data_IF_207955261621
#
_entry.id   IF_207955261621
#
_cell.length_a   1.000
_cell.length_b   1.000
_cell.length_c   1.000
_cell.angle_alpha   90.00
_cell.angle_beta   90.00
_cell.angle_gamma   90.00
#
_symmetry.space_group_name_H-M   'P 1'
#
loop_
_entity.id
_entity.type
_entity.pdbx_description
1 polymer ?
#
# COMPACT_ATOMS: atom_id res chain seq x y z
N UNK A 1 4.04 -7.20 27.02
CA UNK A 1 4.72 -8.35 26.89
C UNK A 1 6.37 -8.14 26.62
N UNK A 2 7.13 -8.96 27.57
CA UNK A 2 8.28 -8.87 27.83
C UNK A 2 9.09 -8.73 26.26
N UNK A 3 10.01 -7.96 25.52
CA UNK A 3 10.85 -7.85 24.75
C UNK A 3 12.06 -8.94 24.74
N UNK A 4 12.75 -9.51 25.53
CA UNK A 4 13.75 -10.07 26.34
C UNK A 4 13.92 -11.04 25.57
N UNK A 5 13.67 -11.63 24.55
CA UNK A 5 13.44 -13.11 24.06
C UNK A 5 13.07 -12.21 22.32
N UNK A 6 13.56 -10.94 22.32
CA UNK A 6 13.24 -10.58 20.69
C UNK A 6 14.23 -10.93 20.09
N UNK A 7 13.87 -11.01 18.94
CA UNK A 7 14.83 -11.75 17.58
C UNK A 7 14.66 -10.63 16.38
N UNK A 8 15.63 -10.73 15.48
CA UNK A 8 14.96 -9.64 14.11
C UNK A 8 14.05 -10.47 13.42
N UNK A 9 13.50 -10.05 12.84
CA UNK A 9 12.12 -11.21 11.97
C UNK A 9 13.31 -11.15 10.14
N UNK A 10 12.24 -11.89 9.91
CA UNK A 10 13.18 -12.20 8.46
C UNK A 10 12.75 -10.88 7.42
N UNK A 11 13.61 -11.00 6.52
CA UNK A 11 13.59 -10.38 5.53
C UNK A 11 12.37 -10.66 4.45
N UNK A 12 11.37 -9.51 3.27
CA UNK A 12 10.72 -10.29 2.91
C UNK A 12 11.54 -11.13 1.81
N UNK A 13 10.46 -12.09 1.16
CA UNK A 13 11.27 -12.94 -0.23
C UNK A 13 10.63 -12.78 -1.55
N UNK A 14 11.56 -12.30 -2.61
CA UNK A 14 10.82 -12.13 -3.62
C UNK A 14 9.43 -13.29 -4.18
N UNK A 15 8.68 -13.66 -3.62
CA UNK A 15 7.33 -14.65 -4.15
C UNK A 15 6.32 -13.56 -3.74
N UNK A 16 5.18 -14.40 -5.05
CA UNK A 16 3.68 -14.47 -5.37
C UNK A 16 2.91 -13.88 -3.80
N UNK A 17 2.21 -12.99 -3.87
CA UNK A 17 1.47 -13.06 -2.51
C UNK A 17 -0.10 -12.90 -3.27
N UNK A 18 -0.74 -13.97 -3.01
CA UNK A 18 -1.89 -15.08 -4.13
C UNK A 18 -3.47 -13.96 -3.04
N UNK A 19 -4.18 -13.56 -3.00
CA UNK A 19 -5.52 -12.93 -2.44
C UNK A 19 -6.82 -13.57 -3.20
N UNK A 20 -7.63 -13.08 -3.00
CA UNK A 20 -8.82 -13.66 -3.25
C UNK A 20 -9.53 -13.33 -4.47
N UNK A 21 -9.32 -11.81 -5.06
CA UNK A 21 -9.44 -11.04 -5.68
C UNK A 21 -8.55 -10.56 -6.30
N UNK A 22 -7.02 -10.77 -6.08
CA UNK A 22 -6.04 -9.70 -6.73
C UNK A 22 -4.45 -10.76 -6.09
N UNK A 23 -4.03 -10.89 -7.19
CA UNK A 23 -2.48 -11.55 -6.86
C UNK A 23 -1.05 -10.16 -6.94
N UNK A 24 -0.42 -10.34 -6.33
CA UNK A 24 0.76 -9.48 -6.22
C UNK A 24 1.72 -10.55 -6.84
N UNK A 25 2.14 -10.04 -8.39
CA UNK A 25 3.88 -10.40 -8.20
C UNK A 25 4.98 -9.63 -8.60
N UNK A 26 6.19 -10.20 -7.78
CA UNK A 26 7.17 -9.69 -7.84
C UNK A 26 7.64 -8.72 -9.18
N UNK A 27 7.87 -7.29 -8.88
CA UNK A 27 7.77 -6.39 -10.62
C UNK A 27 8.99 -7.42 -11.32
N UNK A 28 8.36 -7.51 -12.93
CA UNK A 28 9.35 -7.64 -13.85
C UNK A 28 9.46 -6.92 -14.87
N UNK A 29 9.58 -7.19 -15.88
CA UNK A 29 9.66 -7.24 -17.03
C UNK A 29 8.46 -7.11 -17.67
N UNK A 30 8.14 -8.11 -18.10
CA UNK A 30 6.91 -8.75 -18.14
C UNK A 30 5.88 -8.14 -17.98
N UNK A 31 5.55 -7.14 -16.88
CA UNK A 31 4.66 -6.48 -16.51
C UNK A 31 4.84 -4.96 -17.13
N UNK A 32 5.39 -4.62 -18.21
CA UNK A 32 5.79 -3.33 -18.71
C UNK A 32 4.60 -3.13 -19.46
N UNK A 33 4.15 -4.09 -20.20
CA UNK A 33 3.28 -3.42 -21.64
C UNK A 33 2.05 -2.93 -20.91
N UNK A 34 1.46 -4.20 -19.57
CA UNK A 34 0.37 -3.81 -18.89
C UNK A 34 0.45 -3.01 -18.13
N UNK A 35 1.41 -2.05 -17.28
CA UNK A 35 1.49 -1.17 -16.78
C UNK A 35 1.59 0.23 -17.33
N UNK A 36 2.02 0.38 -18.53
CA UNK A 36 2.13 1.21 -19.51
C UNK A 36 0.58 1.44 -19.63
N UNK A 37 -0.26 0.88 -20.39
CA UNK A 37 -1.68 0.20 -20.46
C UNK A 37 -2.56 1.18 -19.54
N UNK A 38 -2.36 0.56 -18.23
CA UNK A 38 -3.37 0.48 -17.30
C UNK A 38 -2.62 2.20 -16.67
N UNK A 39 -1.30 2.57 -16.81
CA UNK A 39 -1.36 4.09 -15.92
C UNK A 39 -1.66 5.22 -17.44
N UNK A 40 -1.98 4.91 -18.55
CA UNK A 40 -1.96 5.58 -19.88
C UNK A 40 -3.55 5.75 -19.52
N UNK A 41 -4.79 4.88 -18.61
CA UNK A 41 -5.56 5.30 -18.11
C UNK A 41 -5.89 7.09 -17.51
N UNK A 42 -4.76 7.21 -17.02
CA UNK A 42 -4.32 8.84 -15.91
C UNK A 42 -4.41 9.59 -17.00
N UNK A 43 -5.54 10.12 -17.81
CA UNK A 43 -5.30 11.63 -18.31
C UNK A 43 -4.74 12.77 -18.08
N UNK A 44 -5.43 12.83 -16.97
CA UNK A 44 -4.35 13.94 -16.42
C UNK A 44 -2.94 13.73 -15.49
N UNK A 45 -3.00 12.74 -15.11
CA UNK A 45 -1.26 13.20 -14.84
C UNK A 45 -1.67 12.77 -13.19
N UNK A 46 -2.66 12.66 -12.41
CA UNK A 46 -2.86 13.43 -11.46
C UNK A 46 -2.22 12.02 -10.50
N UNK A 47 -2.05 10.98 -10.61
CA UNK A 47 -1.94 9.71 -9.95
C UNK A 47 -0.31 10.14 -9.35
N UNK A 48 0.01 11.11 -10.35
CA UNK A 48 1.63 11.29 -10.62
C UNK A 48 2.03 12.46 -9.46
N UNK A 49 1.24 12.81 -9.03
CA UNK A 49 1.01 14.31 -8.45
C UNK A 49 1.87 14.44 -7.02
N UNK A 50 1.90 13.24 -6.13
CA UNK A 50 2.38 12.85 -4.67
C UNK A 50 3.41 11.98 -4.85
N UNK A 51 3.69 11.43 -6.08
CA UNK A 51 4.96 10.54 -6.30
C UNK A 51 6.29 11.31 -6.50
N UNK A 52 7.94 10.79 -6.24
CA UNK A 52 8.67 11.16 -6.78
C UNK A 52 8.97 11.06 -7.89
N UNK A 53 8.67 10.17 -8.59
CA UNK A 53 8.54 10.32 -9.98
C UNK A 53 7.58 10.08 -11.09
N UNK A 54 7.72 10.42 -12.12
CA UNK A 54 6.17 10.34 -13.11
C UNK A 54 5.98 11.74 -13.07
N UNK A 55 5.28 11.63 -14.25
CA UNK A 55 4.69 10.88 -15.52
C UNK A 55 5.77 10.59 -15.96
N UNK A 56 5.57 9.50 -16.72
CA UNK A 56 6.71 8.88 -17.87
C UNK A 56 6.05 8.83 -18.97
N UNK A 57 7.15 9.67 -19.82
CA UNK A 57 6.95 9.66 -21.53
C UNK A 57 8.00 8.84 -22.36
N UNK A 58 7.45 7.83 -23.10
CA UNK A 58 8.69 7.21 -24.13
C UNK A 58 9.02 6.18 -23.11
N UNK A 59 10.51 6.22 -23.19
CA UNK A 59 10.83 4.89 -22.94
C UNK A 59 11.25 5.22 -21.21
N UNK A 60 11.18 6.31 -20.66
CA UNK A 60 11.39 6.54 -19.23
C UNK A 60 10.83 5.57 -18.23
N UNK A 61 9.39 4.99 -18.34
CA UNK A 61 9.30 4.15 -17.40
C UNK A 61 9.58 2.72 -17.69
N UNK A 62 10.20 2.54 -18.63
CA UNK A 62 11.06 1.09 -19.08
C UNK A 62 12.57 1.53 -17.78
N UNK A 63 13.24 2.18 -18.10
CA UNK A 63 14.22 2.83 -17.19
C UNK A 63 13.90 2.60 -15.52
N UNK A 64 13.07 2.78 -15.10
CA UNK A 64 12.14 2.91 -13.71
C UNK A 64 11.73 1.87 -13.49
N UNK A 65 11.39 0.99 -14.12
CA UNK A 65 10.57 -0.52 -14.04
C UNK A 65 11.81 -1.57 -14.32
N UNK A 66 13.00 -0.78 -14.77
CA UNK A 66 14.59 -1.83 -14.96
C UNK A 66 15.40 -1.55 -13.38
N UNK A 67 15.28 -0.90 -13.13
CA UNK A 67 15.88 -0.07 -11.95
C UNK A 67 14.82 -0.47 -10.68
N UNK A 68 13.21 -0.19 -10.67
CA UNK A 68 12.97 -0.88 -9.57
C UNK A 68 12.57 -2.20 -9.63
N UNK A 69 12.73 -3.32 -10.67
CA UNK A 69 12.84 -4.39 -10.31
C UNK A 69 13.84 -5.49 -9.42
N UNK A 70 14.75 -4.71 -9.49
CA UNK A 70 15.82 -5.18 -8.72
C UNK A 70 16.28 -5.27 -7.65
N UNK A 71 15.64 -3.80 -6.79
CA UNK A 71 15.47 -3.77 -5.48
C UNK A 71 14.88 -4.70 -4.40
N UNK A 72 15.73 -4.81 -3.40
CA UNK A 72 15.13 -5.58 -2.29
C UNK A 72 14.41 -4.96 -0.92
N UNK A 73 14.91 -3.39 -1.08
CA UNK A 73 13.99 -2.18 -0.69
C UNK A 73 14.23 -1.01 -1.86
N UNK A 74 13.17 -0.62 -1.69
CA UNK A 74 11.83 -1.22 -2.04
C UNK A 74 11.97 -2.55 -2.59
N UNK A 75 11.25 -3.42 -1.96
CA UNK A 75 10.77 -4.52 -3.06
C UNK A 75 9.52 -4.57 -3.36
N UNK A 76 9.49 -3.98 -4.66
CA UNK A 76 7.85 -4.02 -5.62
C UNK A 76 7.66 -5.00 -6.26
N UNK A 77 5.76 -5.06 -6.38
CA UNK A 77 5.10 -5.89 -6.79
C UNK A 77 4.13 -5.08 -7.84
N UNK A 78 3.80 -5.77 -9.12
CA UNK A 78 2.79 -5.66 -10.05
C UNK A 78 1.35 -6.13 -9.48
N UNK A 79 0.24 -5.16 -9.15
CA UNK A 79 -1.42 -5.80 -9.06
C UNK A 79 -1.75 -6.31 -10.33
N UNK A 80 -1.75 -7.53 -10.50
CA UNK A 80 -2.72 -8.65 -10.58
C UNK A 80 -4.18 -8.49 -10.66
N UNK A 81 -4.81 -7.98 -11.28
CA UNK A 81 -6.86 -8.27 -11.27
C UNK A 81 -6.62 -9.58 -11.41
N UNK A 82 -8.17 -9.61 -10.91
CA UNK A 82 -9.02 -11.34 -11.15
C UNK A 82 -9.14 -11.15 -13.19
N UNK A 83 -9.78 -10.28 -13.51
CA UNK A 83 -9.64 -10.08 -15.02
C UNK A 83 -8.35 -10.48 -15.40
N UNK A 84 -7.41 -10.32 -14.97
CA UNK A 84 -5.73 -11.24 -15.36
C UNK A 84 -5.20 -9.69 -15.96
N UNK A 85 -5.44 -8.84 -15.65
CA UNK A 85 -5.18 -7.36 -16.12
C UNK A 85 -4.02 -6.41 -15.28
N UNK A 86 -3.42 -5.89 -15.19
CA UNK A 86 -2.87 -5.02 -13.87
C UNK A 86 -2.79 -4.04 -13.70
N UNK A 87 -2.99 -3.44 -12.86
CA UNK A 87 -3.92 -2.75 -12.30
C UNK A 87 -2.98 -1.21 -11.23
N UNK A 88 -2.01 -1.38 -11.28
CA UNK A 88 -0.60 -1.05 -10.63
C UNK A 88 0.57 -1.17 -10.49
N UNK A 89 1.42 -0.64 -9.22
CA UNK A 89 2.18 -1.28 -8.45
C UNK A 89 2.00 -1.07 -6.84
N UNK A 90 3.01 -1.37 -6.34
CA UNK A 90 2.84 -1.61 -4.50
C UNK A 90 4.44 -1.92 -4.28
N UNK A 91 4.87 -1.61 -2.99
CA UNK A 91 5.95 -1.71 -2.58
C UNK A 91 5.89 -2.77 -0.98
N UNK A 92 6.89 -3.20 -0.95
CA UNK A 92 7.25 -3.32 1.00
C UNK A 92 8.61 -2.71 0.77
N UNK A 93 8.79 -1.40 1.90
CA UNK A 93 10.35 -0.57 2.10
C UNK A 93 10.40 -0.07 3.26
N UNK A 94 11.74 0.61 3.62
CA UNK A 94 12.19 0.63 4.61
C UNK A 94 12.15 -0.23 5.75
N UNK A 95 12.66 -1.71 5.33
CA UNK A 95 12.53 -2.53 6.15
C UNK A 95 13.75 -2.80 7.04
N UNK A 96 13.23 -2.84 8.00
CA UNK A 96 14.24 -2.81 9.80
C UNK A 96 13.97 -4.11 10.43
N UNK A 97 14.55 -5.39 9.90
CA UNK A 97 14.82 -7.08 10.23
C UNK A 97 14.93 -6.26 11.68
N UNK A 98 15.58 -5.93 12.00
CA UNK A 98 16.61 -5.65 13.67
C UNK A 98 15.25 -5.27 14.75
N UNK A 99 14.19 -4.25 14.22
CA UNK A 99 13.07 -4.09 15.00
C UNK A 99 11.81 -4.02 14.53
N UNK A 100 11.51 -4.99 13.37
CA UNK A 100 10.85 -5.87 12.58
C UNK A 100 9.89 -4.66 12.42
N UNK A 101 10.26 -3.50 11.91
CA UNK A 101 9.48 -2.50 10.97
C UNK A 101 9.32 -2.74 9.72
N UNK A 102 8.46 -2.62 8.80
CA UNK A 102 8.29 -1.98 7.22
C UNK A 102 7.41 -1.00 7.02
N UNK A 103 7.38 -0.81 5.54
CA UNK A 103 6.58 0.68 5.16
C UNK A 103 5.72 -0.35 3.80
N UNK A 104 4.32 0.13 3.81
CA UNK A 104 3.38 -0.04 2.63
C UNK A 104 4.36 1.31 2.08
N UNK A 105 4.71 1.16 0.31
CA UNK A 105 5.06 2.43 -0.07
C UNK A 105 4.87 2.24 -1.57
N UNK A 106 5.30 3.64 -2.46
CA UNK A 106 5.29 3.27 -3.84
C UNK A 106 3.48 2.88 -4.46
N UNK A 107 2.83 3.03 -3.81
CA UNK A 107 1.28 2.57 -4.18
C UNK A 107 0.80 3.66 -5.24
N UNK A 108 1.01 3.10 -6.44
CA UNK A 108 0.72 4.08 -7.59
C UNK A 108 -0.27 2.83 -7.95
N UNK A 109 -1.31 3.04 -8.06
CA UNK A 109 -2.91 2.22 -8.93
C UNK A 109 -3.57 3.74 -9.28
N UNK A 110 -3.51 2.64 -11.14
CA UNK A 110 -4.31 2.91 -12.55
C UNK A 110 -5.57 3.18 -11.76
N UNK A 111 -5.94 4.25 -12.76
CA UNK A 111 -7.51 4.60 -12.30
C UNK A 111 -8.42 3.53 -12.33
N UNK A 112 -8.55 2.56 -13.62
CA UNK A 112 -9.12 0.98 -13.46
C UNK A 112 -9.11 -0.06 -11.75
N UNK A 113 -8.16 0.84 -11.17
CA UNK A 113 -7.92 -0.34 -10.05
C UNK A 113 -8.54 0.76 -8.51
N UNK A 114 -8.11 1.48 -8.57
CA UNK A 114 -8.61 2.80 -7.87
C UNK A 114 -10.04 2.51 -7.06
N UNK A 115 -10.49 2.44 -5.83
CA UNK A 115 -11.40 2.25 -5.25
C UNK A 115 -12.12 0.76 -5.55
N UNK A 116 -11.29 -0.26 -5.81
CA UNK A 116 -12.24 -1.18 -6.13
C UNK A 116 -11.93 -2.10 -4.69
N UNK A 117 -12.37 -3.38 -4.61
CA UNK A 117 -11.88 -4.55 -3.73
C UNK A 117 -10.76 -4.75 -3.77
N UNK A 118 -9.82 -4.98 -5.16
CA UNK A 118 -9.05 -5.62 -5.43
C UNK A 118 -7.82 -4.60 -5.10
N UNK A 119 -8.07 -3.18 -4.84
CA UNK A 119 -6.80 -2.09 -4.84
C UNK A 119 -6.88 -2.46 -2.60
N UNK A 120 -8.20 -2.51 -2.02
CA UNK A 120 -8.00 -2.60 -0.61
C UNK A 120 -7.19 -4.02 -0.89
N UNK A 121 -7.92 -5.53 -1.30
CA UNK A 121 -7.02 -6.83 -1.02
C UNK A 121 -5.50 -6.41 -1.29
N UNK A 122 -5.00 -5.86 -2.25
CA UNK A 122 -3.63 -5.38 -2.67
C UNK A 122 -2.79 -5.06 -1.24
N UNK A 123 -3.44 -3.84 -0.95
CA UNK A 123 -2.54 -3.48 0.48
C UNK A 123 -2.60 -4.48 1.30
N UNK A 124 -4.25 -4.89 1.75
CA UNK A 124 -4.12 -5.98 2.58
C UNK A 124 -3.24 -7.28 2.85
N UNK A 125 -2.69 -7.59 1.39
CA UNK A 125 -1.69 -8.66 1.26
C UNK A 125 -0.60 -8.26 1.63
N UNK A 126 -0.07 -7.28 1.66
CA UNK A 126 1.46 -6.99 1.89
C UNK A 126 1.17 -6.57 4.15
N UNK A 127 0.06 -5.88 4.41
CA UNK A 127 0.03 -6.10 5.80
C UNK A 127 -0.18 -7.15 6.54
N UNK A 128 -0.97 -8.28 5.74
CA UNK A 128 -1.21 -9.63 6.70
C UNK A 128 0.17 -10.26 6.25
N UNK A 129 0.73 -10.29 5.17
CA UNK A 129 2.45 -10.81 4.81
C UNK A 129 3.64 -10.13 6.29
N UNK A 130 3.19 -9.09 6.30
CA UNK A 130 4.38 -8.36 7.53
C UNK A 130 4.15 -9.01 8.42
N UNK A 131 3.04 -8.96 9.46
CA UNK A 131 2.28 -9.48 10.55
C UNK A 131 2.75 -10.74 10.57
N UNK A 132 2.18 -11.52 9.62
CA UNK A 132 2.77 -12.63 9.85
C UNK A 132 3.99 -13.37 9.83
N UNK A 133 5.13 -12.47 8.75
CA UNK A 133 6.01 -12.98 9.24
C UNK A 133 7.07 -12.14 10.51
N UNK A 134 5.74 -12.32 11.46
CA UNK A 134 6.47 -11.50 13.28
C UNK A 134 6.74 -10.04 12.80
N UNK A 135 6.79 -8.93 11.76
CA UNK A 135 6.76 -7.68 12.06
C UNK A 135 5.32 -6.90 13.02
N UNK A 136 6.42 -6.22 13.73
CA UNK A 136 5.47 -5.43 14.87
C UNK A 136 5.03 -4.49 14.71
N UNK A 137 5.22 -3.48 13.46
CA UNK A 137 4.93 -2.49 13.32
C UNK A 137 4.98 -2.42 11.36
N UNK A 138 3.95 -1.85 11.00
CA UNK A 138 3.76 -1.21 9.47
C UNK A 138 3.60 0.11 9.82
N UNK A 139 3.85 0.59 8.74
CA UNK A 139 4.29 2.31 8.36
C UNK A 139 3.11 2.28 6.88
N UNK A 140 2.36 3.28 7.10
CA UNK A 140 2.31 4.36 5.70
C UNK A 140 2.63 5.99 5.82
N UNK A 141 3.08 6.23 4.89
CA UNK A 141 3.46 7.67 4.79
C UNK A 141 3.01 7.97 3.42
N UNK A 142 2.98 9.71 3.67
CA UNK A 142 2.15 9.83 2.87
C UNK A 142 2.43 11.63 2.37
N UNK A 143 3.16 12.55 1.64
CA UNK A 143 2.73 14.19 1.65
C UNK A 143 0.97 14.87 2.06
N UNK A 144 1.86 15.68 3.31
CA UNK A 144 0.40 16.41 3.98
C UNK A 144 -0.63 16.84 3.28
N UNK A 145 -0.24 16.79 2.07
CA UNK A 145 -1.33 17.67 1.06
C UNK A 145 -2.18 16.48 0.17
N UNK A 146 -1.47 15.27 -0.02
CA UNK A 146 -2.11 14.19 -0.44
C UNK A 146 -3.03 13.86 0.49
N UNK A 147 -4.81 14.62 0.14
CA UNK A 147 -5.72 13.68 0.91
C UNK A 147 -6.44 12.43 1.03
N UNK A 148 -5.83 12.15 -0.16
CA UNK A 148 -6.67 10.62 -0.93
C UNK A 148 -5.81 9.44 0.05
N UNK A 149 -4.52 10.26 0.14
CA UNK A 149 -3.79 8.67 0.46
C UNK A 149 -3.71 8.79 2.21
N UNK A 150 -4.16 10.39 2.54
CA UNK A 150 -4.20 10.23 4.33
C UNK A 150 -5.92 9.76 4.46
N UNK A 151 -6.78 9.35 3.86
CA UNK A 151 -7.96 9.34 3.93
C UNK A 151 -7.91 7.65 3.64
N UNK A 152 -6.99 7.13 2.79
CA UNK A 152 -6.87 6.05 2.39
C UNK A 152 -5.85 5.01 3.52
N UNK A 153 -5.09 5.58 4.09
CA UNK A 153 -3.88 5.33 5.45
C UNK A 153 -5.53 4.29 6.95
N UNK A 154 -6.18 6.21 7.02
CA UNK A 154 -7.12 5.63 8.06
C UNK A 154 -8.01 4.79 7.85
N UNK A 155 -8.47 4.62 6.63
CA UNK A 155 -9.72 3.58 6.00
C UNK A 155 -9.08 2.45 6.53
N UNK A 156 -7.69 2.08 6.22
CA UNK A 156 -6.59 1.06 6.21
C UNK A 156 -6.95 0.38 7.84
N UNK A 157 -6.99 1.25 8.72
CA UNK A 157 -6.67 0.84 10.40
C UNK A 157 -5.63 1.75 10.74
N UNK A 158 -4.33 2.65 9.99
CA UNK A 158 -3.40 3.09 10.18
C UNK A 158 -3.47 4.12 10.95
N UNK A 159 -3.65 3.80 12.55
CA UNK A 159 -3.26 5.17 13.22
C UNK A 159 -2.33 6.43 13.11
N UNK A 160 -2.91 7.60 13.12
CA UNK A 160 -2.15 9.03 13.03
C UNK A 160 -0.91 9.15 14.17
N UNK A 161 0.30 9.33 13.76
CA UNK A 161 1.03 9.44 14.82
C UNK A 161 2.03 10.66 14.55
N UNK A 162 1.46 11.55 13.38
CA UNK A 162 2.52 12.81 13.76
C UNK A 162 2.57 13.62 11.86
N UNK A 163 3.42 14.81 11.94
CA UNK A 163 3.81 14.87 10.84
C UNK A 163 5.31 15.38 11.41
N UNK A 164 6.12 15.03 9.94
CA UNK A 164 7.25 15.65 10.12
C UNK A 164 7.42 16.93 9.24
N UNK A 165 7.95 17.47 9.59
CA UNK A 165 7.56 19.07 8.65
C UNK A 165 9.13 19.27 7.87
N UNK A 166 8.92 20.01 6.86
CA UNK A 166 10.37 19.97 5.46
C UNK A 166 11.14 18.61 5.98
N UNK A 167 10.07 17.39 5.73
CA UNK A 167 10.49 16.25 5.54
C UNK A 167 11.72 16.18 4.67
N UNK A 168 11.64 16.13 3.42
CA UNK A 168 11.60 16.06 1.99
C UNK A 168 11.65 17.71 1.25
N UNK A 169 12.29 17.37 0.26
CA UNK A 169 11.86 18.30 -0.91
C UNK A 169 12.00 16.57 -2.63
N UNK A 170 10.57 16.93 -3.02
CA UNK A 170 10.23 16.27 -4.22
C UNK A 170 9.56 16.96 -5.33
N UNK A 171 9.92 16.70 -6.26
CA UNK A 171 10.19 17.58 -7.53
C UNK A 171 10.28 19.22 -7.45
N UNK A 172 10.94 19.57 -6.60
CA UNK A 172 11.30 20.76 -6.17
C UNK A 172 10.48 21.39 -5.70
N UNK A 173 9.85 21.03 -4.63
CA UNK A 173 8.68 21.21 -4.07
C UNK A 173 8.76 20.47 -2.47
N UNK A 174 8.75 21.58 -1.08
CA UNK A 174 8.55 20.89 0.13
C UNK A 174 7.59 19.93 0.26
N UNK A 175 7.55 18.63 0.79
CA UNK A 175 6.90 17.64 1.54
C UNK A 175 7.33 17.87 3.05
N UNK A 176 6.28 18.10 3.33
CA UNK A 176 6.00 17.53 5.13
C UNK A 176 5.47 16.55 5.03
N UNK A 177 5.83 15.49 5.83
CA UNK A 177 5.09 13.97 5.90
C UNK A 177 4.65 13.17 6.83
N UNK A 178 3.05 12.97 6.81
CA UNK A 178 2.28 12.48 7.52
C UNK A 178 2.54 10.75 7.97
N UNK A 179 2.93 11.13 8.77
CA UNK A 179 3.25 9.36 9.73
C UNK A 179 1.73 8.39 10.06
N UNK A 180 1.56 7.39 9.35
CA UNK A 180 0.96 6.44 9.97
C UNK A 180 1.18 5.13 10.32
N UNK A 181 0.80 4.40 11.44
CA UNK A 181 1.34 3.01 11.61
C UNK A 181 0.08 2.17 12.46
N UNK A 182 0.42 0.78 12.00
CA UNK A 182 -0.64 -0.30 12.68
C UNK A 182 0.50 -1.13 13.14
N UNK A 183 -0.30 -1.58 14.90
CA UNK A 183 1.24 -2.60 15.52
C UNK A 183 0.66 -4.10 15.34
N UNK A 184 1.35 -5.13 15.74
CA UNK A 184 1.02 -6.69 15.92
C UNK A 184 0.11 -6.64 16.62
N UNK A 185 -0.31 -5.63 18.04
CA UNK A 185 -1.60 -5.47 18.95
C UNK A 185 -2.99 -5.93 18.51
N UNK A 186 -2.66 -4.79 17.89
CA UNK A 186 -4.27 -4.34 16.94
C UNK A 186 -3.95 -5.27 15.43
N UNK A 187 -3.44 -6.27 14.52
CA UNK A 187 -3.36 -6.71 13.77
C UNK A 187 -4.64 -8.16 13.75
N UNK A 188 -4.68 -8.24 14.95
CA UNK A 188 -6.11 -9.11 14.81
C UNK A 188 -7.06 -8.79 14.99
N UNK A 189 -7.55 -7.60 15.20
CA UNK A 189 -8.58 -7.12 14.57
C UNK A 189 -8.61 -6.42 13.78
N UNK A 190 -7.65 -5.95 12.94
CA UNK A 190 -7.30 -5.44 11.78
C UNK A 190 -8.12 -6.43 10.61
N UNK A 191 -7.33 -7.77 11.24
CA UNK A 191 -7.80 -8.68 9.78
C UNK A 191 -8.72 -8.73 9.96
N UNK A 192 -9.69 -9.47 11.08
CA UNK A 192 -10.96 -9.42 10.88
C UNK A 192 -12.03 -8.55 10.10
N UNK A 193 -12.19 -7.22 10.41
CA UNK A 193 -11.99 -6.42 9.93
C UNK A 193 -11.80 -6.10 8.04
N UNK A 194 -10.73 -6.57 8.08
CA UNK A 194 -10.35 -7.00 6.42
C UNK A 194 -10.88 -8.13 5.82
N UNK A 195 -11.34 -8.79 6.44
CA UNK A 195 -11.66 -10.41 6.22
C UNK A 195 -13.46 -10.15 6.06
N UNK A 196 -14.00 -9.59 6.86
CA UNK A 196 -15.12 -9.50 6.80
C UNK A 196 -15.44 -7.99 5.39
N UNK A 197 -14.70 -6.93 5.78
CA UNK A 197 -15.07 -6.70 4.18
C UNK A 197 -14.70 -7.38 3.06
N UNK A 198 -13.80 -8.15 3.05
CA UNK A 198 -13.38 -8.98 1.69
C UNK A 198 -14.31 -10.03 1.23
N UNK A 199 -15.26 -10.45 2.18
CA UNK A 199 -16.22 -11.26 2.48
C UNK A 199 -16.88 -10.97 1.14
N UNK A 200 -17.19 -12.21 0.26
CA UNK A 200 -18.53 -11.73 -0.86
C UNK A 200 -19.89 -11.22 -0.49
N UNK A 201 -20.30 -11.89 0.57
CA UNK A 201 -21.27 -11.33 1.18
C UNK A 201 -21.38 -10.13 1.98
N UNK A 202 -20.48 -9.38 1.76
CA UNK A 202 -20.70 -8.17 2.29
C UNK A 202 -20.73 -7.08 0.67
N UNK A 203 -20.69 -7.90 -0.61
CA UNK A 203 -21.13 -6.86 -1.14
C UNK A 203 -22.74 -7.13 -1.75
N UNK A 204 -23.41 -6.36 -2.43
CA UNK A 204 -24.49 -6.49 -3.31
C UNK A 204 -24.42 -7.05 -4.87
N UNK A 205 -25.54 -7.28 -5.08
CA UNK A 205 -25.67 -7.85 -6.43
C UNK A 205 -25.03 -6.56 -7.73
N UNK A 206 -25.63 -5.36 -7.10
CA UNK A 206 -24.70 -4.42 -8.22
C UNK A 206 -23.14 -3.82 -7.64
N UNK A 207 -22.72 -4.66 -6.61
CA UNK A 207 -20.90 -4.72 -6.23
C UNK A 207 -20.86 -3.81 -5.26
N UNK A 208 -22.38 -3.15 -4.59
CA UNK A 208 -21.73 -2.31 -3.57
C UNK A 208 -21.58 -2.58 -1.97
N UNK A 209 -20.67 -2.32 -1.56
CA UNK A 209 -19.90 -2.47 -0.08
C UNK A 209 -21.36 -2.92 0.82
N UNK A 210 -22.04 -3.55 1.58
CA UNK A 210 -23.24 -3.34 2.61
C UNK A 210 -22.50 -2.97 3.93
N UNK A 211 -21.05 -3.13 4.41
CA UNK A 211 -20.46 -2.65 5.31
C UNK A 211 -19.06 -1.82 4.78
N UNK A 212 -19.33 -0.77 5.03
CA UNK A 212 -17.37 0.02 5.16
C UNK A 212 -16.63 -0.65 5.69
N UNK A 213 -15.16 -0.56 4.87
CA UNK A 213 -14.00 -0.83 5.74
C UNK A 213 -13.68 0.47 6.81
N UNK A 214 -14.05 1.33 6.41
CA UNK A 214 -14.30 2.74 7.54
C UNK A 214 -14.52 2.36 9.12
N UNK A 215 -15.89 1.88 8.70
CA UNK A 215 -16.68 1.63 10.27
C UNK A 215 -16.11 0.58 10.25
N UNK A 216 -15.09 -0.38 10.09
CA UNK A 216 -14.59 -1.68 10.73
C UNK A 216 -13.62 -1.68 11.28
N UNK A 217 -12.51 -0.61 11.11
CA UNK A 217 -11.35 0.36 11.18
C UNK A 217 -11.32 1.09 12.27
N UNK A 218 -12.42 2.27 11.65
CA UNK A 218 -12.22 2.73 13.35
C UNK A 218 -12.61 3.21 14.60
N UNK A 219 -13.51 2.27 15.16
CA UNK A 219 -13.53 1.52 16.66
C UNK A 219 -11.36 1.12 17.13
N UNK A 220 -10.40 0.78 15.84
CA UNK A 220 -9.30 0.20 16.11
C UNK A 220 -8.42 1.36 16.03
N UNK A 221 -8.47 2.18 15.41
CA UNK A 221 -7.65 2.97 15.45
C UNK A 221 -7.55 3.99 17.13
N UNK A 222 -6.05 4.56 17.10
CA UNK A 222 -5.66 5.00 18.75
C UNK A 222 -5.69 6.11 18.26
N UNK A 223 -5.57 6.51 17.27
CA UNK A 223 -5.37 8.11 17.23
C UNK A 223 -5.82 8.57 15.71
N UNK A 224 -6.62 9.66 15.34
CA UNK A 224 -7.07 10.20 13.73
C UNK A 224 -6.36 11.04 13.82
N UNK A 225 -6.45 11.50 12.08
CA UNK A 225 -5.05 12.56 11.89
C UNK A 225 -6.38 14.13 11.69
N UNK A 226 -6.33 14.68 12.51
CA UNK A 226 -6.77 15.99 13.07
C UNK A 226 -6.96 17.26 11.43
N UNK A 227 -6.75 16.57 10.00
CA UNK A 227 -6.95 17.41 9.28
C UNK A 227 -7.82 16.59 8.11
N UNK A 228 -8.73 15.20 8.44
CA UNK A 228 -9.89 14.30 7.81
C UNK A 228 -10.68 14.55 8.63
#
# INVERSE_FOLDING_TARGET
MSLEAWRPVALPERVELRGRYVTLEPLSTDHEDGLIAAFSEDLDGKMWDWLPTGPFAGTQYRAWLDAARITNDPLHFAVRMEDGRLGGTLSLMRIDPKNGVAEVGWVTFAPRLQRTREATEAVYLLIRWAFEAGYRRFEWKCNSRNLGSRRAAERFGFSYEGIFRQAVVVKGRNRDTVWYAMIDGEWPQLRDAFETWLNADNFDADGQQIKSLRDLTAPILVSRDPAL
#
